data_IF_610268239213
#
_entry.id   IF_610268239213
#
_cell.length_a   1.000
_cell.length_b   1.000
_cell.length_c   1.000
_cell.angle_alpha   90.00
_cell.angle_beta   90.00
_cell.angle_gamma   90.00
#
_symmetry.space_group_name_H-M   'P 1'
#
loop_
_entity.id
_entity.type
_entity.pdbx_description
1 polymer ?
#
# COMPACT_ATOMS: atom_id res chain seq x y z
N UNK A 1 39.58 -0.01 35.98
CA UNK A 1 39.34 1.18 34.92
C UNK A 1 39.81 1.09 33.68
N UNK A 2 40.53 0.30 33.41
CA UNK A 2 41.06 -0.27 31.88
C UNK A 2 39.64 -1.06 30.77
N UNK A 3 39.15 -1.52 31.80
CA UNK A 3 37.81 -2.38 31.43
C UNK A 3 36.63 -1.48 30.76
N UNK A 4 36.86 -0.73 31.88
CA UNK A 4 35.84 0.67 31.41
C UNK A 4 35.68 1.47 30.16
N UNK A 5 37.24 1.72 30.09
CA UNK A 5 37.71 2.47 28.54
C UNK A 5 37.48 1.71 27.85
N UNK A 6 38.06 0.20 27.81
CA UNK A 6 37.42 -0.68 26.32
C UNK A 6 36.11 -1.00 25.93
N UNK A 7 35.39 -0.73 27.33
CA UNK A 7 33.95 -0.49 27.39
C UNK A 7 33.41 0.79 26.54
N UNK A 8 34.18 2.08 26.68
CA UNK A 8 33.67 3.44 26.33
C UNK A 8 34.01 3.13 24.70
N UNK A 9 35.30 2.94 24.50
CA UNK A 9 35.94 2.71 22.82
C UNK A 9 34.89 1.72 21.91
N UNK A 10 34.70 0.86 22.70
CA UNK A 10 33.96 -0.03 22.01
C UNK A 10 32.55 0.16 21.29
N UNK A 11 31.87 1.31 22.52
CA UNK A 11 30.56 1.63 22.22
C UNK A 11 30.41 3.16 21.35
N UNK A 12 31.41 3.34 21.35
CA UNK A 12 32.01 4.98 20.21
C UNK A 12 31.70 4.34 18.98
N UNK A 13 32.84 3.10 18.50
CA UNK A 13 32.70 2.64 17.89
C UNK A 13 31.66 2.17 16.94
N UNK A 14 30.46 1.70 17.79
CA UNK A 14 29.55 1.34 17.05
C UNK A 14 28.24 2.02 16.76
N UNK A 15 29.20 3.26 17.89
CA UNK A 15 27.98 4.75 17.38
C UNK A 15 28.28 4.94 16.04
N UNK A 16 29.58 5.00 15.82
CA UNK A 16 29.85 5.40 14.27
C UNK A 16 29.60 4.32 13.00
N UNK A 17 29.12 3.39 13.08
CA UNK A 17 29.16 2.24 12.53
C UNK A 17 27.89 2.43 12.01
N UNK A 18 26.95 3.03 12.49
CA UNK A 18 25.41 2.82 12.53
C UNK A 18 25.26 3.30 11.01
N UNK A 19 24.41 2.73 9.86
CA UNK A 19 23.75 3.20 9.22
C UNK A 19 22.71 4.28 9.03
N UNK A 20 23.33 5.16 8.07
CA UNK A 20 22.32 6.38 8.20
C UNK A 20 20.91 6.22 7.25
N UNK A 21 20.04 5.50 7.79
CA UNK A 21 18.77 5.67 6.84
C UNK A 21 18.28 6.94 6.47
N UNK A 22 18.45 7.64 5.50
CA UNK A 22 17.85 9.00 4.82
C UNK A 22 16.80 8.71 4.64
N UNK A 23 15.71 9.42 5.18
CA UNK A 23 14.27 9.30 4.71
C UNK A 23 14.24 9.89 3.25
N UNK A 24 13.95 8.60 2.21
CA UNK A 24 13.98 9.47 0.49
C UNK A 24 12.35 10.43 0.88
N UNK A 25 12.56 11.66 0.94
CA UNK A 25 11.25 12.31 0.80
C UNK A 25 10.93 12.55 -0.79
N UNK A 26 11.52 11.60 -1.75
CA UNK A 26 10.72 11.59 -3.06
C UNK A 26 9.43 10.37 -2.62
N UNK A 27 8.77 11.41 -2.24
CA UNK A 27 7.03 11.07 -2.40
C UNK A 27 6.64 11.62 -4.10
N UNK A 28 7.56 11.42 -4.78
CA UNK A 28 7.15 11.44 -6.37
C UNK A 28 5.85 10.65 -6.16
N UNK A 29 4.59 10.67 -6.45
CA UNK A 29 3.63 9.40 -6.52
C UNK A 29 4.05 9.28 -8.17
N UNK A 30 4.24 7.85 -8.45
CA UNK A 30 4.61 6.98 -9.80
C UNK A 30 3.60 7.44 -10.74
N UNK A 31 4.29 8.74 -11.42
CA UNK A 31 3.59 9.27 -12.40
C UNK A 31 2.51 8.20 -12.84
N UNK A 32 1.18 7.88 -13.39
CA UNK A 32 0.67 6.98 -13.68
C UNK A 32 1.31 6.46 -14.77
N UNK A 33 1.46 5.40 -15.88
CA UNK A 33 1.48 5.11 -17.13
C UNK A 33 0.11 5.76 -17.45
N UNK A 34 0.83 5.59 -19.16
CA UNK A 34 -0.79 5.53 -19.96
C UNK A 34 -1.69 4.81 -19.74
N UNK A 35 -1.43 3.20 -19.84
CA UNK A 35 -1.86 2.45 -19.63
C UNK A 35 -2.93 2.78 -18.07
N UNK A 36 -2.42 3.06 -17.35
CA UNK A 36 -3.43 3.04 -16.36
C UNK A 36 -4.13 4.62 -16.22
N UNK A 37 -3.56 5.34 -17.19
CA UNK A 37 -4.38 6.61 -16.74
C UNK A 37 -5.65 5.95 -18.03
N UNK A 38 -5.43 5.11 -19.53
CA UNK A 38 -6.51 4.45 -20.09
C UNK A 38 -7.75 3.88 -18.92
N UNK A 39 -7.16 2.87 -17.96
CA UNK A 39 -8.11 2.21 -17.06
C UNK A 39 -8.81 2.55 -16.07
N UNK A 40 -8.22 3.89 -15.72
CA UNK A 40 -9.01 4.92 -14.22
C UNK A 40 -10.11 5.53 -15.32
N UNK A 41 -9.76 5.49 -16.75
CA UNK A 41 -11.02 6.47 -17.27
C UNK A 41 -12.44 5.10 -17.34
N UNK A 42 -11.91 4.01 -17.46
CA UNK A 42 -12.83 2.78 -17.57
C UNK A 42 -13.31 2.52 -17.01
N UNK A 43 -12.80 2.40 -15.89
CA UNK A 43 -13.19 2.53 -14.55
C UNK A 43 -14.34 3.39 -13.96
N UNK A 44 -14.22 4.73 -14.20
CA UNK A 44 -14.43 6.06 -14.22
C UNK A 44 -16.08 5.83 -14.68
N UNK A 45 -15.99 5.86 -15.94
CA UNK A 45 -17.44 5.34 -17.04
C UNK A 45 -17.93 4.46 -16.32
N UNK A 46 -17.75 3.08 -16.37
CA UNK A 46 -18.53 1.69 -15.61
C UNK A 46 -18.57 2.09 -14.68
N UNK A 47 -18.29 3.36 -13.16
CA UNK A 47 -19.18 3.73 -12.05
C UNK A 47 -20.07 4.66 -12.17
N UNK A 48 -20.04 5.15 -13.31
CA UNK A 48 -20.92 6.57 -13.53
C UNK A 48 -21.92 5.76 -13.94
N UNK A 49 -22.01 4.72 -15.07
CA UNK A 49 -23.14 3.37 -15.44
C UNK A 49 -23.98 3.45 -14.37
N UNK A 50 -23.29 2.35 -13.39
CA UNK A 50 -23.85 1.93 -12.40
C UNK A 50 -24.70 3.07 -11.69
N UNK A 51 -24.26 4.08 -11.45
CA UNK A 51 -25.01 4.78 -10.44
C UNK A 51 -25.62 5.65 -11.27
N UNK A 52 -25.97 5.48 -12.39
CA UNK A 52 -27.24 5.95 -13.12
C UNK A 52 -28.14 5.01 -13.49
N UNK A 53 -28.06 3.99 -13.47
CA UNK A 53 -28.99 2.41 -13.01
C UNK A 53 -29.86 2.95 -12.09
N UNK A 54 -31.21 2.99 -12.33
CA UNK A 54 -32.26 2.52 -11.69
C UNK A 54 -32.52 1.44 -10.58
N UNK A 55 -32.42 1.31 -9.76
CA UNK A 55 -32.40 0.38 -8.46
C UNK A 55 -33.60 -0.02 -8.05
N UNK A 56 -34.64 0.33 -8.15
CA UNK A 56 -35.95 0.38 -7.61
C UNK A 56 -36.43 -1.24 -7.74
N UNK A 57 -36.46 -1.55 -9.26
CA UNK A 57 -36.70 -3.01 -9.76
C UNK A 57 -35.50 -4.27 -9.50
N UNK A 58 -34.16 -4.36 -9.37
CA UNK A 58 -33.23 -4.76 -9.72
C UNK A 58 -33.55 -5.86 -7.93
N UNK A 59 -33.69 -6.96 -8.29
CA UNK A 59 -33.99 -7.77 -7.40
C UNK A 59 -32.08 -7.98 -6.41
N UNK A 60 -32.39 -8.65 -5.17
CA UNK A 60 -31.61 -8.70 -3.92
C UNK A 60 -30.18 -9.16 -4.78
N UNK A 61 -30.69 -10.04 -5.60
CA UNK A 61 -28.78 -10.64 -6.33
C UNK A 61 -28.04 -9.49 -7.43
N UNK A 62 -28.71 -8.54 -7.56
CA UNK A 62 -28.26 -8.06 -8.97
C UNK A 62 -27.67 -6.96 -8.38
N UNK A 63 -28.53 -6.00 -7.33
CA UNK A 63 -27.74 -5.44 -6.03
C UNK A 63 -26.67 -5.91 -5.71
N UNK A 64 -26.49 -7.07 -5.03
CA UNK A 64 -25.46 -7.62 -4.89
C UNK A 64 -23.84 -7.74 -6.21
N UNK A 65 -24.40 -8.44 -6.94
CA UNK A 65 -23.09 -8.14 -7.94
C UNK A 65 -22.71 -6.98 -8.42
N UNK A 66 -23.61 -5.84 -8.76
CA UNK A 66 -23.15 -4.51 -8.59
C UNK A 66 -22.49 -3.34 -7.89
N UNK A 67 -22.77 -4.21 -6.43
CA UNK A 67 -22.02 -3.65 -5.35
C UNK A 67 -20.39 -4.43 -5.50
N UNK A 68 -20.85 -5.80 -5.82
CA UNK A 68 -19.31 -6.65 -6.10
C UNK A 68 -18.35 -6.04 -7.05
N UNK A 69 -19.03 -5.40 -8.40
CA UNK A 69 -18.27 -4.94 -9.57
C UNK A 69 -17.47 -3.91 -8.60
N UNK A 70 -18.67 -2.68 -8.13
CA UNK A 70 -17.71 -1.48 -7.48
C UNK A 70 -16.75 -1.08 -6.59
N UNK A 71 -17.02 -3.07 -5.99
CA UNK A 71 -15.55 -3.06 -4.98
C UNK A 71 -14.40 -3.07 -5.23
N UNK A 72 -14.24 -4.30 -6.75
CA UNK A 72 -12.85 -4.55 -7.55
C UNK A 72 -13.12 -3.40 -8.30
N UNK A 73 -13.53 -2.62 -8.42
CA UNK A 73 -13.20 -1.29 -9.71
C UNK A 73 -12.43 -0.57 -8.65
N UNK A 74 -12.86 -0.16 -7.52
CA UNK A 74 -12.54 0.02 -6.01
C UNK A 74 -11.43 -0.03 -5.59
N UNK A 75 -11.38 -1.65 -5.75
CA UNK A 75 -9.58 -1.90 -5.37
C UNK A 75 -8.64 -1.58 -6.66
N UNK A 76 -9.49 -2.00 -7.72
CA UNK A 76 -8.37 -1.84 -8.93
C UNK A 76 -7.70 -0.52 -8.88
N UNK A 77 -8.56 0.97 -8.34
CA UNK A 77 -8.31 1.98 -8.53
C UNK A 77 -7.14 2.13 -7.54
N UNK A 78 -7.77 1.81 -6.15
CA UNK A 78 -6.63 1.76 -5.30
C UNK A 78 -4.89 1.22 -5.57
N UNK A 79 -4.92 0.32 -6.60
CA UNK A 79 -3.48 -0.14 -6.70
C UNK A 79 -3.10 0.85 -7.55
N UNK A 80 -3.81 1.75 -8.54
CA UNK A 80 -2.89 2.27 -9.36
C UNK A 80 -2.84 3.28 -8.87
N UNK A 81 -3.46 3.85 -8.16
CA UNK A 81 -3.14 5.48 -7.32
C UNK A 81 -2.27 5.51 -5.71
N UNK A 82 -1.34 4.20 -5.82
CA UNK A 82 -0.14 4.21 -4.65
C UNK A 82 -0.78 3.85 -3.40
N UNK A 83 -1.81 3.14 -3.25
CA UNK A 83 -2.74 2.63 -2.09
C UNK A 83 -1.05 1.51 -1.48
N UNK A 84 -1.52 1.22 -0.51
CA UNK A 84 -0.54 -0.13 0.35
C UNK A 84 -1.75 -1.22 -0.23
N UNK A 85 -1.19 -1.90 -1.00
CA UNK A 85 -0.81 -3.36 -1.25
C UNK A 85 0.31 -4.02 -0.76
N UNK A 86 -0.22 -4.49 0.84
CA UNK A 86 0.90 -5.18 1.52
C UNK A 86 1.45 -6.37 0.13
N UNK A 87 2.48 -6.13 -0.51
CA UNK A 87 2.76 -7.39 -1.24
C UNK A 87 3.22 -8.49 -0.36
N UNK A 88 2.85 -10.06 -1.19
CA UNK A 88 2.81 -11.20 -0.36
C UNK A 88 4.38 -11.25 0.04
N UNK A 89 5.61 -10.94 0.01
CA UNK A 89 6.60 -10.27 0.69
C UNK A 89 6.29 -9.33 1.83
N UNK A 90 5.85 -8.23 1.73
CA UNK A 90 5.17 -7.49 2.68
C UNK A 90 4.86 -7.92 3.83
N UNK A 91 3.64 -8.56 3.30
CA UNK A 91 2.83 -10.00 4.53
C UNK A 91 3.76 -10.37 5.24
N UNK A 92 4.42 -11.30 4.03
CA UNK A 92 5.55 -12.12 5.10
C UNK A 92 6.55 -10.99 6.09
N UNK A 93 6.99 -10.11 5.82
CA UNK A 93 7.75 -9.35 6.56
C UNK A 93 6.90 -8.90 8.00
N UNK A 94 5.80 -7.97 7.16
CA UNK A 94 5.21 -8.08 8.80
C UNK A 94 4.58 -9.21 10.02
N UNK A 95 4.50 -10.30 9.47
CA UNK A 95 4.17 -11.66 10.06
C UNK A 95 5.77 -11.70 10.90
N UNK A 96 6.66 -11.91 10.13
CA UNK A 96 7.79 -11.79 10.70
C UNK A 96 8.30 -10.69 11.72
N UNK A 97 7.93 -9.65 11.43
CA UNK A 97 8.10 -9.04 12.75
C UNK A 97 7.35 -8.55 13.90
N UNK A 98 6.36 -9.25 13.77
CA UNK A 98 5.27 -9.83 15.07
C UNK A 98 5.58 -10.75 15.86
N UNK A 99 6.19 -11.92 15.10
CA UNK A 99 6.83 -13.21 15.85
C UNK A 99 8.45 -12.61 16.65
N UNK A 100 8.98 -11.57 16.08
CA UNK A 100 10.32 -11.27 16.46
C UNK A 100 9.84 -10.12 17.88
N UNK A 101 9.01 -9.45 17.51
CA UNK A 101 8.59 -8.32 18.85
C UNK A 101 7.94 -8.65 19.59
N UNK A 102 7.10 -10.20 19.59
CA UNK A 102 5.85 -10.33 20.78
C UNK A 102 7.02 -11.75 21.48
#
# INVERSE_FOLDING_TARGET
MKKKIYFLATALVLMLSAPTVMANDAKSKPEMTDKQKVRVAEITRRVEEIKDIDRSELSREDRKALRNELQEMKKEAKAMSGGIYLSVGAIIIVILLLILLL
#
